data_IF_855616093882
#
_entry.id   IF_855616093882
#
_cell.length_a   1.000
_cell.length_b   1.000
_cell.length_c   1.000
_cell.angle_alpha   90.00
_cell.angle_beta   90.00
_cell.angle_gamma   90.00
#
_symmetry.space_group_name_H-M   'P 1'
#
loop_
_entity.id
_entity.type
_entity.pdbx_description
1 polymer ?
#
# COMPACT_ATOMS: atom_id res chain seq x y z
N UNK A 1 -9.79 -2.90 11.76
CA UNK A 1 -9.01 -3.38 11.20
C UNK A 1 -8.47 -1.79 11.17
N UNK A 2 -6.87 -2.13 10.82
CA UNK A 2 -5.96 -1.23 10.42
C UNK A 2 -5.65 -0.40 9.15
N UNK A 3 -6.42 -1.07 8.18
CA UNK A 3 -6.55 -1.12 6.70
C UNK A 3 -7.94 -2.07 6.12
N UNK A 4 -8.55 -1.02 5.09
CA UNK A 4 -9.47 -1.41 4.34
C UNK A 4 -9.62 -1.33 2.73
N UNK A 5 -10.45 -2.21 2.16
CA UNK A 5 -10.63 -2.17 0.47
C UNK A 5 -10.61 -0.46 0.52
N UNK A 6 -10.06 -0.19 -0.85
CA UNK A 6 -10.41 1.43 -1.33
C UNK A 6 -9.30 2.43 -0.87
N UNK A 7 -8.19 1.54 0.49
CA UNK A 7 -7.50 2.88 1.34
C UNK A 7 -6.14 3.04 0.68
N UNK A 8 -6.11 4.22 0.40
CA UNK A 8 -4.77 4.87 0.15
C UNK A 8 -3.48 4.18 1.33
N UNK A 9 -2.31 3.56 0.53
CA UNK A 9 -1.51 3.15 1.62
C UNK A 9 -0.14 3.30 0.94
N UNK A 10 0.86 3.74 1.61
CA UNK A 10 2.13 3.18 1.83
C UNK A 10 3.25 2.05 1.94
N UNK A 11 3.72 1.47 1.22
CA UNK A 11 4.40 0.35 1.15
C UNK A 11 5.57 0.95 1.58
N UNK A 12 6.21 0.64 2.64
CA UNK A 12 7.56 0.53 3.09
C UNK A 12 8.67 -0.18 3.38
N UNK A 13 8.92 -0.90 2.69
CA UNK A 13 9.88 -2.00 3.20
C UNK A 13 11.30 -1.91 3.41
N UNK A 14 11.92 -2.44 4.36
CA UNK A 14 13.13 -1.65 4.68
C UNK A 14 14.43 -2.80 3.70
N UNK A 15 14.12 -3.91 3.79
CA UNK A 15 14.69 -4.65 2.72
C UNK A 15 14.45 -4.74 1.65
N UNK A 16 13.48 -4.07 0.83
CA UNK A 16 12.94 -3.89 -0.32
C UNK A 16 12.59 -2.27 -0.93
N UNK A 17 13.49 -1.65 -0.64
CA UNK A 17 13.17 -0.61 -1.35
C UNK A 17 12.18 -0.40 -2.42
N UNK A 18 12.63 -1.08 -3.75
CA UNK A 18 11.85 -0.93 -4.61
C UNK A 18 10.57 -1.20 -4.97
N UNK A 19 10.26 -1.64 -3.76
CA UNK A 19 8.58 -1.92 -3.54
C UNK A 19 7.85 -0.78 -2.69
N UNK A 20 8.76 0.11 -2.22
CA UNK A 20 8.40 1.72 -1.50
C UNK A 20 7.50 2.38 -2.63
N UNK A 21 6.39 1.90 -2.49
CA UNK A 21 5.45 3.14 -3.08
C UNK A 21 4.07 3.39 -2.75
N UNK A 22 3.45 4.52 -3.29
CA UNK A 22 1.96 4.64 -3.21
C UNK A 22 0.82 2.84 -4.02
N UNK A 23 0.35 2.39 -2.77
CA UNK A 23 -0.88 1.93 -3.55
C UNK A 23 -2.07 1.73 -3.13
N UNK A 24 -3.31 0.99 -3.22
CA UNK A 24 -4.55 0.84 -3.33
C UNK A 24 -4.71 -0.65 -2.91
N UNK A 25 -5.38 -0.83 -1.68
CA UNK A 25 -5.94 -1.84 -1.01
C UNK A 25 -7.12 -2.57 -1.64
N UNK A 26 -6.78 -3.71 -2.39
CA UNK A 26 -7.65 -4.34 -3.40
C UNK A 26 -8.74 -5.64 -2.49
N UNK A 27 -7.74 -5.81 -1.27
CA UNK A 27 -8.26 -6.92 -0.76
C UNK A 27 -7.61 -6.93 0.98
N UNK A 28 -8.75 -6.95 1.97
CA UNK A 28 -8.37 -7.01 3.46
C UNK A 28 -8.80 -8.38 3.72
N UNK A 29 -7.95 -9.03 4.79
CA UNK A 29 -8.78 -10.19 5.92
C UNK A 29 -8.75 -9.52 6.93
N UNK A 30 -9.60 -9.93 8.15
CA UNK A 30 -9.64 -9.44 9.24
C UNK A 30 -8.75 -10.73 10.09
N UNK A 31 -8.97 -12.19 9.28
CA UNK A 31 -8.39 -13.25 10.06
C UNK A 31 -6.62 -13.24 10.43
N UNK A 32 -6.20 -12.54 9.13
CA UNK A 32 -4.84 -12.51 8.81
C UNK A 32 -4.18 -11.25 8.34
N UNK A 33 -2.89 -10.82 9.46
CA UNK A 33 -2.05 -9.83 8.87
C UNK A 33 -1.69 -9.28 7.60
N UNK A 34 -2.35 -10.17 6.27
CA UNK A 34 -1.69 -9.41 4.72
C UNK A 34 -2.83 -9.17 4.72
N UNK A 35 -2.60 -8.03 3.90
CA UNK A 35 -3.47 -7.33 2.71
C UNK A 35 -3.13 -7.35 1.72
N UNK A 36 -4.17 -7.49 0.23
CA UNK A 36 -3.79 -7.43 -1.14
C UNK A 36 -3.15 -5.95 -1.62
N UNK A 37 -2.41 -5.19 -2.21
CA UNK A 37 -2.17 -3.81 -2.47
C UNK A 37 -1.85 -3.55 -4.02
N UNK A 38 -2.28 -2.88 -4.61
CA UNK A 38 -2.42 -3.26 -5.98
C UNK A 38 -1.29 -1.89 -5.74
N UNK A 39 0.14 -1.62 -6.32
CA UNK A 39 1.41 -1.08 -6.10
C UNK A 39 1.08 -0.23 -7.36
N UNK A 40 1.62 0.93 -7.23
CA UNK A 40 1.38 2.01 -8.82
C UNK A 40 2.40 2.35 -9.47
N UNK A 41 3.86 2.04 -8.50
CA UNK A 41 5.42 1.98 -8.89
C UNK A 41 5.55 1.36 -10.10
N UNK A 42 4.61 -0.03 -9.71
CA UNK A 42 5.17 -1.44 -11.19
C UNK A 42 3.97 -1.66 -11.65
N UNK A 43 2.71 -1.00 -11.41
CA UNK A 43 1.25 -1.61 -11.91
C UNK A 43 1.15 -3.04 -11.23
N UNK A 44 2.02 -3.62 -10.01
CA UNK A 44 1.35 -5.04 -9.86
C UNK A 44 0.93 -5.34 -8.69
N UNK A 45 0.10 -6.07 -8.31
CA UNK A 45 -0.51 -6.70 -6.85
C UNK A 45 0.11 -7.51 -6.32
N UNK A 46 0.40 -7.08 -5.42
CA UNK A 46 1.07 -7.91 -4.02
C UNK A 46 0.82 -8.13 -2.83
N UNK A 47 1.28 -9.19 -2.38
CA UNK A 47 0.34 -9.27 -1.10
C UNK A 47 1.14 -9.12 0.25
N UNK A 48 1.23 -7.81 1.21
CA UNK A 48 1.83 -7.30 2.33
C UNK A 48 1.77 -7.41 3.16
N UNK A 49 2.44 -7.37 4.49
CA UNK A 49 2.61 -7.45 5.95
C UNK A 49 1.83 -6.10 6.29
N UNK A 50 0.65 -5.95 7.26
CA UNK A 50 0.37 -4.58 7.49
C UNK A 50 1.21 -3.83 8.33
N UNK A 51 2.71 -4.18 8.61
CA UNK A 51 3.59 -4.20 9.11
C UNK A 51 4.55 -2.81 8.44
N UNK A 52 4.71 -3.14 7.23
CA UNK A 52 5.11 -2.06 6.12
C UNK A 52 3.90 -1.43 5.50
N UNK A 53 3.28 -1.44 6.19
CA UNK A 53 1.84 -0.18 5.75
C UNK A 53 1.63 0.43 6.31
N UNK A 54 1.08 2.17 6.36
CA UNK A 54 0.80 3.10 6.36
C UNK A 54 -0.31 3.62 5.64
N UNK A 55 -1.29 4.55 6.28
CA UNK A 55 -2.15 5.32 5.48
C UNK A 55 -1.22 6.17 4.65
N UNK A 56 -1.32 6.72 3.19
CA UNK A 56 -0.69 7.75 2.49
C UNK A 56 -0.85 8.67 3.27
N UNK A 57 -0.51 10.03 2.59
CA UNK A 57 -0.85 11.51 3.60
C UNK A 57 -1.15 11.85 1.93
N UNK A 58 -2.23 12.92 2.52
CA UNK A 58 -2.36 13.67 1.27
C UNK A 58 -1.68 14.13 0.04
N UNK A 59 -0.04 14.36 0.95
CA UNK A 59 0.41 14.80 0.11
C UNK A 59 1.21 14.22 -1.04
N UNK A 60 1.50 12.98 -0.17
CA UNK A 60 1.71 11.63 -1.11
C UNK A 60 0.89 11.60 -2.12
N UNK A 61 -0.43 11.44 -2.16
CA UNK A 61 -1.62 11.44 -3.19
C UNK A 61 -1.42 12.21 -4.13
N UNK A 62 -1.28 13.41 -3.56
CA UNK A 62 -1.25 14.33 -4.38
C UNK A 62 -0.15 14.53 -5.41
N UNK A 63 1.25 13.77 -4.95
CA UNK A 63 2.05 13.53 -5.90
C UNK A 63 2.15 12.77 -6.81
N UNK A 64 1.51 11.05 -6.36
CA UNK A 64 1.07 10.30 -7.52
C UNK A 64 0.15 10.72 -8.82
N UNK A 65 -0.59 11.95 -8.07
CA UNK A 65 -1.84 12.25 -9.30
C UNK A 65 -1.40 13.04 -10.29
N UNK A 66 -0.28 13.95 -9.79
CA UNK A 66 0.43 14.68 -10.95
C UNK A 66 1.35 14.20 -11.84
N UNK A 67 1.79 13.12 -11.78
CA UNK A 67 2.21 12.45 -12.76
C UNK A 67 1.73 11.79 -14.18
#
# INVERSE_FOLDING_TARGET
MRFYKDDLVMIIHPDYPELQGLGIVTKASEEIKLVWVYLYVDNSERFVHIDFLRHATEDEIRAASKS
#
